data_IF_704606618200
#
_entry.id   IF_704606618200
#
_cell.length_a   1.000
_cell.length_b   1.000
_cell.length_c   1.000
_cell.angle_alpha   90.00
_cell.angle_beta   90.00
_cell.angle_gamma   90.00
#
_symmetry.space_group_name_H-M   'P 1'
#
loop_
_entity.id
_entity.type
_entity.pdbx_description
1 polymer ?
#
# COMPACT_ATOMS: atom_id res chain seq x y z
N UNK A 1 4.15 7.35 -0.96
CA UNK A 1 5.03 8.02 0.52
C UNK A 1 5.54 9.44 0.05
N UNK A 2 5.42 10.32 1.01
CA UNK A 2 6.30 11.76 0.64
C UNK A 2 7.98 11.14 1.06
N UNK A 3 8.58 11.33 -0.49
CA UNK A 3 10.37 11.15 -0.36
C UNK A 3 10.15 12.90 -0.52
N UNK A 4 10.67 13.13 0.70
CA UNK A 4 11.25 14.21 1.30
C UNK A 4 12.54 14.34 2.00
N UNK A 5 13.60 15.33 2.52
CA UNK A 5 14.65 15.37 3.14
C UNK A 5 14.37 14.82 4.58
N UNK A 6 13.10 15.41 4.62
CA UNK A 6 13.02 14.90 6.08
C UNK A 6 12.90 13.18 6.18
N UNK A 7 11.62 12.96 5.83
CA UNK A 7 11.89 10.99 5.42
C UNK A 7 13.13 10.52 5.31
N UNK A 8 13.64 10.95 4.46
CA UNK A 8 15.10 10.48 3.94
C UNK A 8 16.21 10.23 5.78
N UNK A 9 16.16 11.16 5.78
CA UNK A 9 16.79 11.30 7.74
C UNK A 9 16.09 10.88 8.28
N UNK A 10 14.94 10.70 8.34
CA UNK A 10 14.45 9.57 9.58
C UNK A 10 14.64 7.96 9.59
N UNK A 11 14.54 7.78 8.09
CA UNK A 11 15.12 6.55 7.46
C UNK A 11 16.43 6.03 7.89
N UNK A 12 17.50 7.22 7.92
CA UNK A 12 18.89 6.52 8.07
C UNK A 12 18.99 7.17 9.61
N UNK A 13 18.42 7.58 10.75
CA UNK A 13 18.12 7.77 12.00
C UNK A 13 17.79 7.14 13.06
N UNK A 14 16.68 5.93 11.65
CA UNK A 14 16.07 5.03 12.72
C UNK A 14 16.38 3.54 12.89
N UNK A 15 17.00 2.98 14.01
CA UNK A 15 17.68 2.47 14.11
C UNK A 15 17.33 1.11 13.53
N UNK A 16 18.26 0.23 13.43
CA UNK A 16 17.85 -1.45 13.00
C UNK A 16 16.88 -2.19 13.93
N UNK A 17 16.54 -1.68 15.25
CA UNK A 17 15.54 -3.11 15.42
C UNK A 17 14.00 -2.53 15.14
N UNK A 18 14.20 -1.90 14.29
CA UNK A 18 12.12 -1.78 14.19
C UNK A 18 12.02 -2.98 13.81
N UNK A 19 10.71 -3.61 14.58
CA UNK A 19 10.06 -4.88 14.34
C UNK A 19 9.60 -5.29 13.21
N UNK A 20 10.61 -6.61 12.62
CA UNK A 20 10.22 -6.95 10.99
C UNK A 20 8.83 -6.70 10.17
N UNK A 21 8.58 -5.51 9.82
CA UNK A 21 7.47 -5.44 9.78
C UNK A 21 7.52 -3.69 8.64
N UNK A 22 8.55 -2.97 8.39
CA UNK A 22 8.01 -1.79 7.10
C UNK A 22 7.70 -2.20 5.98
N UNK A 23 7.92 -3.47 5.27
CA UNK A 23 7.34 -4.15 4.41
C UNK A 23 6.09 -4.72 4.07
N UNK A 24 5.51 -4.95 2.60
CA UNK A 24 4.32 -5.38 2.27
C UNK A 24 4.42 -6.82 3.03
N UNK A 25 3.02 -7.55 3.01
CA UNK A 25 2.96 -9.21 3.16
C UNK A 25 3.60 -9.62 1.86
N UNK A 26 3.12 -9.19 1.09
CA UNK A 26 3.49 -9.79 -0.52
C UNK A 26 4.83 -9.66 -0.74
N UNK A 27 5.53 -10.13 -1.77
CA UNK A 27 6.68 -9.82 -2.44
C UNK A 27 6.97 -8.57 -3.39
N UNK A 28 6.26 -7.45 -2.97
CA UNK A 28 6.37 -6.59 -3.81
C UNK A 28 7.01 -5.47 -2.88
N UNK A 29 8.14 -4.66 -3.67
CA UNK A 29 8.70 -3.76 -2.66
C UNK A 29 7.60 -2.32 -2.65
N UNK A 30 6.98 -2.26 -3.91
CA UNK A 30 6.53 -0.89 -4.25
C UNK A 30 4.88 -0.81 -5.10
N UNK A 31 3.94 -0.87 -4.74
CA UNK A 31 2.49 -0.73 -5.00
C UNK A 31 2.78 0.71 -6.16
N UNK A 32 2.56 0.33 -7.31
CA UNK A 32 2.51 1.11 -8.56
C UNK A 32 1.27 1.91 -8.88
N UNK A 33 0.93 3.19 -9.28
CA UNK A 33 -0.03 4.14 -9.21
C UNK A 33 -1.22 3.34 -9.93
N UNK A 34 -0.43 2.40 -11.32
CA UNK A 34 -1.50 1.70 -12.08
C UNK A 34 -2.14 0.36 -11.47
N UNK A 35 -1.45 0.14 -10.55
CA UNK A 35 -2.45 -1.43 -9.79
C UNK A 35 -3.70 -0.61 -9.16
N UNK A 36 -3.61 0.75 -8.43
CA UNK A 36 -4.29 1.74 -7.59
C UNK A 36 -5.27 1.60 -8.88
N UNK A 37 -4.85 2.01 -10.29
CA UNK A 37 -5.97 2.61 -10.72
C UNK A 37 -7.00 1.57 -11.55
N UNK A 38 -6.22 0.47 -11.81
CA UNK A 38 -6.68 -1.10 -12.68
C UNK A 38 -7.92 -1.38 -11.32
N UNK A 39 -7.56 -0.61 -10.29
CA UNK A 39 -8.69 -1.12 -9.29
C UNK A 39 -10.03 -0.32 -9.42
N UNK A 40 -9.26 0.69 -9.58
CA UNK A 40 -10.83 1.66 -9.77
C UNK A 40 -11.51 1.41 -10.52
N UNK A 41 -10.26 1.35 -12.05
CA UNK A 41 -11.15 1.01 -13.25
C UNK A 41 -12.02 -0.15 -12.83
N UNK A 42 -12.20 -1.38 -12.18
CA UNK A 42 -12.60 -2.32 -12.15
C UNK A 42 -14.18 -1.84 -10.83
N UNK A 43 -13.98 -1.23 -10.16
CA UNK A 43 -14.93 -0.63 -8.96
C UNK A 43 -15.73 0.06 -9.78
N UNK A 44 -15.63 0.76 -10.92
CA UNK A 44 -16.13 1.67 -11.77
C UNK A 44 -16.73 1.13 -13.07
N UNK A 45 -16.78 -0.61 -13.33
CA UNK A 45 -17.03 -0.94 -14.08
C UNK A 45 -18.66 -2.02 -13.87
N UNK A 46 -18.95 -2.71 -14.77
CA UNK A 46 -20.41 -3.09 -14.70
C UNK A 46 -19.96 -4.38 -13.67
N UNK A 47 -18.83 -5.21 -13.90
CA UNK A 47 -18.15 -6.96 -13.10
C UNK A 47 -18.27 -6.22 -11.43
N UNK A 48 -18.26 -4.93 -11.02
CA UNK A 48 -18.69 -4.13 -9.75
C UNK A 48 -20.11 -4.31 -9.55
N UNK A 49 -21.05 -4.09 -10.16
CA UNK A 49 -21.99 -3.46 -9.67
C UNK A 49 -23.15 -4.02 -8.11
N UNK A 50 -22.43 -4.89 -7.57
CA UNK A 50 -23.08 -5.15 -6.22
C UNK A 50 -22.01 -5.12 -4.83
N UNK A 51 -20.77 -4.11 -5.34
CA UNK A 51 -19.89 -3.92 -4.63
C UNK A 51 -19.89 -2.37 -4.10
N UNK A 52 -20.52 -2.15 -3.06
CA UNK A 52 -20.38 -0.72 -2.21
C UNK A 52 -20.52 -0.96 -0.82
N UNK A 53 -20.12 0.44 -0.41
CA UNK A 53 -20.16 0.75 0.83
C UNK A 53 -18.64 0.20 1.75
N UNK A 54 -17.92 -0.23 1.01
CA UNK A 54 -16.84 -0.76 1.42
C UNK A 54 -15.24 -0.44 1.30
N UNK A 55 -14.33 -0.11 2.45
CA UNK A 55 -13.53 -0.06 1.83
C UNK A 55 -11.78 -0.95 1.52
N UNK A 56 -11.61 -1.16 0.41
CA UNK A 56 -11.31 -2.17 -0.45
C UNK A 56 -9.75 -1.55 -0.67
N UNK A 57 -8.88 -1.83 0.33
CA UNK A 57 -7.19 -2.05 0.62
C UNK A 57 -6.63 -2.64 -0.47
N UNK A 58 -5.84 -1.57 -1.14
CA UNK A 58 -5.06 -1.81 -2.58
C UNK A 58 -3.45 -1.66 -2.37
N UNK A 59 -3.18 -2.50 -1.11
CA UNK A 59 -1.82 -2.00 -0.39
C UNK A 59 -0.58 -3.28 -0.13
N UNK A 60 -0.89 -4.47 -1.16
CA UNK A 60 0.13 -5.62 -0.68
C UNK A 60 0.03 -6.44 0.32
N UNK A 61 -1.16 -6.07 1.36
CA UNK A 61 -1.42 -6.44 2.48
C UNK A 61 -0.50 -5.87 3.66
N UNK A 62 -0.15 -4.65 3.77
CA UNK A 62 0.56 -3.43 4.19
C UNK A 62 -0.17 -3.26 5.50
N UNK A 63 -1.62 -2.83 5.41
CA UNK A 63 -2.29 -3.36 6.89
C UNK A 63 -2.81 -4.53 7.70
N UNK A 64 -3.13 -5.82 6.91
CA UNK A 64 -3.51 -7.02 7.69
C UNK A 64 -2.20 -7.58 7.27
N UNK A 65 -0.94 -7.66 7.28
CA UNK A 65 0.05 -8.47 8.15
C UNK A 65 -0.03 -8.63 9.71
N UNK A 66 0.12 -9.90 9.53
CA UNK A 66 0.41 -10.39 10.89
C UNK A 66 1.36 -11.34 11.21
#
# INVERSE_FOLDING_TARGET
MINNEFFQQWLTTADMDAPHNLGNALPVELVQPTDIANAVAWLASEEARYVTGVTLPVDAGFVNKR
#
